data_IF_395316284227
#
_entry.id   IF_395316284227
#
_cell.length_a   1.000
_cell.length_b   1.000
_cell.length_c   1.000
_cell.angle_alpha   90.00
_cell.angle_beta   90.00
_cell.angle_gamma   90.00
#
_symmetry.space_group_name_H-M   'P 1'
#
loop_
_entity.id
_entity.type
_entity.pdbx_description
1 polymer ?
#
# COMPACT_ATOMS: atom_id res chain seq x y z
N UNK A 1 1.04 -42.30 -25.74
CA UNK A 1 1.75 -41.96 -24.37
C UNK A 1 2.19 -40.47 -24.60
N UNK A 2 2.93 -39.70 -25.16
CA UNK A 2 3.28 -38.53 -25.17
C UNK A 2 2.21 -37.75 -24.99
N UNK A 3 1.12 -37.59 -25.67
CA UNK A 3 0.02 -36.63 -26.27
C UNK A 3 -0.98 -37.04 -25.08
N UNK A 4 -1.34 -38.02 -24.17
CA UNK A 4 -1.93 -38.21 -22.94
C UNK A 4 -1.20 -37.65 -21.91
N UNK A 5 -0.06 -37.49 -22.09
CA UNK A 5 0.68 -36.97 -20.70
C UNK A 5 1.09 -35.52 -21.15
N UNK A 6 0.81 -34.85 -22.24
CA UNK A 6 0.67 -33.34 -22.99
C UNK A 6 -1.05 -33.09 -22.38
N UNK A 7 -1.73 -33.45 -22.62
CA UNK A 7 -3.01 -33.35 -22.23
C UNK A 7 -3.65 -33.30 -20.14
N UNK A 8 -2.78 -34.35 -19.85
CA UNK A 8 -2.95 -34.59 -18.47
C UNK A 8 -1.84 -33.25 -17.73
N UNK A 9 -1.01 -33.08 -18.42
CA UNK A 9 -0.50 -31.69 -18.08
C UNK A 9 -1.00 -30.08 -18.08
N UNK A 10 -1.82 -30.47 -19.49
CA UNK A 10 -2.87 -28.95 -19.87
C UNK A 10 -3.97 -29.37 -18.65
N UNK A 11 -4.15 -30.26 -18.03
CA UNK A 11 -5.47 -30.33 -17.30
C UNK A 11 -5.37 -30.30 -15.75
N UNK A 12 -4.11 -29.74 -15.61
CA UNK A 12 -2.88 -29.40 -14.45
C UNK A 12 -2.70 -27.96 -14.17
N UNK A 13 -2.98 -27.52 -15.74
CA UNK A 13 -3.19 -25.99 -15.91
C UNK A 13 -4.09 -25.22 -14.95
N UNK A 14 -3.47 -24.52 -14.41
CA UNK A 14 -5.31 -23.47 -13.81
C UNK A 14 -5.34 -22.60 -14.44
N UNK A 15 -7.06 -22.17 -14.82
CA UNK A 15 -6.84 -21.41 -15.73
C UNK A 15 -7.25 -20.05 -14.61
N UNK A 16 -6.55 -19.37 -15.23
CA UNK A 16 -5.82 -17.97 -14.36
C UNK A 16 -7.22 -17.32 -15.02
N UNK A 17 -8.13 -17.09 -15.82
CA UNK A 17 -9.52 -16.23 -16.25
C UNK A 17 -10.38 -16.88 -15.79
N UNK A 18 -10.40 -18.17 -15.20
CA UNK A 18 -11.45 -19.03 -14.08
C UNK A 18 -12.08 -18.04 -12.59
N UNK A 19 -13.36 -18.35 -12.52
CA UNK A 19 -13.54 -17.44 -11.61
C UNK A 19 -12.80 -17.72 -9.78
N UNK A 20 -12.29 -18.91 -10.00
CA UNK A 20 -11.58 -19.45 -8.61
C UNK A 20 -10.33 -19.02 -8.57
N UNK A 21 -9.77 -19.04 -9.71
CA UNK A 21 -8.24 -18.31 -9.55
C UNK A 21 -8.61 -16.44 -9.59
N UNK A 22 -9.07 -16.05 -10.23
CA UNK A 22 -9.54 -14.38 -9.80
C UNK A 22 -10.15 -14.15 -8.68
N UNK A 23 -11.02 -14.77 -8.05
CA UNK A 23 -11.52 -14.78 -6.68
C UNK A 23 -10.25 -14.83 -5.52
N UNK A 24 -9.17 -15.96 -5.70
CA UNK A 24 -8.23 -16.80 -4.56
C UNK A 24 -7.52 -15.31 -4.89
N UNK A 25 -6.83 -14.86 -6.35
CA UNK A 25 -6.35 -13.83 -6.39
C UNK A 25 -6.22 -12.57 -5.63
N UNK A 26 -7.77 -12.14 -5.61
CA UNK A 26 -8.28 -10.92 -5.08
C UNK A 26 -8.64 -11.59 -3.17
N UNK A 27 -8.88 -12.38 -2.65
CA UNK A 27 -8.68 -12.52 -1.85
C UNK A 27 -6.93 -12.95 -1.22
N UNK A 28 -6.33 -13.29 -1.84
CA UNK A 28 -4.80 -13.44 -1.47
C UNK A 28 -4.34 -11.70 -1.02
N UNK A 29 -4.49 -10.97 -2.22
CA UNK A 29 -3.67 -9.87 -2.13
C UNK A 29 -4.92 -8.67 -0.82
N UNK A 30 -6.18 -8.98 -0.55
CA UNK A 30 -6.70 -8.53 0.53
C UNK A 30 -6.33 -9.13 1.74
N UNK A 31 -6.29 -10.33 2.11
CA UNK A 31 -5.21 -10.79 3.22
C UNK A 31 -4.11 -10.14 3.02
N UNK A 32 -3.40 -10.09 2.22
CA UNK A 32 -1.93 -9.53 2.63
C UNK A 32 -1.86 -8.18 2.74
N UNK A 33 -2.82 -7.79 3.06
CA UNK A 33 -2.88 -5.96 3.28
C UNK A 33 -3.85 -5.64 4.38
N UNK A 34 -4.46 -6.82 5.13
CA UNK A 34 -5.40 -6.73 5.71
C UNK A 34 -4.80 -6.07 6.58
N UNK A 35 -3.71 -5.59 7.63
CA UNK A 35 -3.36 -4.55 8.78
C UNK A 35 -3.10 -3.22 7.92
N UNK A 36 -2.19 -3.00 6.85
CA UNK A 36 -2.56 -2.01 6.04
C UNK A 36 -3.26 -0.94 6.11
N UNK A 37 -4.83 -1.35 5.29
CA UNK A 37 -5.56 -0.85 5.21
C UNK A 37 -6.38 -0.06 6.29
N UNK A 38 -6.26 -0.95 7.75
CA UNK A 38 -6.81 -0.05 8.64
C UNK A 38 -5.64 0.02 10.00
N UNK A 39 -4.35 0.41 9.70
CA UNK A 39 -3.21 0.65 10.43
C UNK A 39 -3.78 1.99 11.29
N UNK A 40 -4.55 3.03 10.73
CA UNK A 40 -4.38 4.26 11.48
C UNK A 40 -4.94 3.53 12.76
N UNK A 41 -6.26 2.54 12.87
CA UNK A 41 -7.09 2.40 13.82
C UNK A 41 -6.00 0.92 15.08
N UNK A 42 -4.94 0.20 13.81
CA UNK A 42 -4.18 -0.28 14.76
C UNK A 42 -3.11 0.61 15.77
N UNK A 43 -2.70 1.31 14.87
CA UNK A 43 -1.78 2.65 15.81
C UNK A 43 -2.63 2.96 17.04
N UNK A 44 -3.91 3.30 17.22
CA UNK A 44 -4.40 3.52 18.14
C UNK A 44 -4.80 2.52 19.14
N UNK A 45 -5.06 1.09 18.64
CA UNK A 45 -5.62 0.19 19.29
C UNK A 45 -4.02 -0.22 20.35
N UNK A 46 -3.11 0.19 19.40
CA UNK A 46 -1.44 -0.39 20.17
C UNK A 46 -1.66 0.97 21.69
N UNK A 47 -2.17 2.26 21.28
CA UNK A 47 -1.74 3.09 22.13
C UNK A 47 -2.82 2.85 23.64
N UNK A 48 -4.00 2.31 22.93
CA UNK A 48 -4.89 1.74 24.27
C UNK A 48 -4.61 0.84 25.12
N UNK A 49 -4.07 -0.57 24.15
CA UNK A 49 -4.31 -1.74 24.59
C UNK A 49 -2.92 -2.29 25.03
N UNK A 50 -1.81 -1.82 24.70
CA UNK A 50 -0.44 -2.26 24.87
C UNK A 50 -0.40 -0.76 26.23
N UNK A 51 -1.24 -0.31 25.82
CA UNK A 51 -0.54 1.05 26.60
C UNK A 51 1.03 2.03 26.34
N UNK A 52 0.81 1.50 25.07
CA UNK A 52 2.40 2.39 24.63
C UNK A 52 2.22 3.73 24.07
N UNK A 53 3.85 4.84 24.12
CA UNK A 53 3.44 5.79 23.64
C UNK A 53 3.24 6.17 22.12
N UNK A 54 2.59 7.48 21.36
CA UNK A 54 2.33 7.32 20.08
C UNK A 54 3.44 6.86 19.63
N UNK A 55 4.70 7.43 19.97
CA UNK A 55 5.90 7.47 18.71
C UNK A 55 6.31 5.87 18.91
N UNK A 56 5.92 5.26 19.97
CA UNK A 56 6.47 3.55 20.19
C UNK A 56 4.95 2.68 19.11
N UNK A 57 3.94 3.35 18.88
CA UNK A 57 2.76 2.75 18.49
C UNK A 57 2.89 2.82 16.91
N UNK A 58 3.75 4.10 16.39
CA UNK A 58 3.88 4.39 15.08
C UNK A 58 5.26 3.50 14.39
N UNK A 59 6.02 3.19 15.38
CA UNK A 59 7.30 2.85 15.36
C UNK A 59 6.63 0.94 14.90
N UNK A 60 6.03 0.07 15.55
CA UNK A 60 5.45 -0.86 15.41
C UNK A 60 5.17 -1.16 14.13
N UNK A 61 4.14 -0.04 13.65
CA UNK A 61 3.43 -0.15 12.41
C UNK A 61 3.93 0.02 11.29
N UNK A 62 5.19 1.03 11.98
CA UNK A 62 6.76 1.26 10.74
C UNK A 62 7.51 -0.18 10.52
N UNK A 63 8.12 -0.89 11.39
CA UNK A 63 8.55 -2.12 11.33
C UNK A 63 7.57 -3.44 10.73
N UNK A 64 6.02 -3.44 10.86
CA UNK A 64 5.94 -4.44 10.09
C UNK A 64 5.72 -4.08 8.35
N UNK A 65 5.19 -3.00 8.19
CA UNK A 65 5.34 -2.35 6.80
C UNK A 65 7.04 -2.30 6.10
N UNK A 66 7.97 -2.13 7.11
CA UNK A 66 9.45 -2.48 6.16
C UNK A 66 9.43 -3.86 5.79
N UNK A 67 8.74 -5.11 6.83
CA UNK A 67 8.87 -5.86 6.25
C UNK A 67 8.33 -6.75 5.13
N UNK A 68 6.87 -5.53 4.98
CA UNK A 68 6.83 -5.80 3.72
C UNK A 68 7.09 -5.14 2.66
N UNK A 69 7.72 -4.03 2.71
CA UNK A 69 8.73 -3.75 1.72
C UNK A 69 9.93 -4.82 1.54
N UNK A 70 10.47 -5.40 2.55
CA UNK A 70 11.98 -5.96 2.02
C UNK A 70 11.29 -7.08 2.09
N UNK A 71 10.30 -8.01 2.00
CA UNK A 71 9.34 -9.10 0.98
C UNK A 71 9.44 -8.46 -0.16
N UNK A 72 9.02 -7.34 -1.11
CA UNK A 72 8.35 -6.36 -2.08
C UNK A 72 9.78 -6.92 -2.81
N UNK A 73 11.23 -6.23 -2.17
CA UNK A 73 12.25 -6.10 -2.88
C UNK A 73 12.87 -7.83 -2.93
N UNK A 74 12.92 -8.83 -2.13
CA UNK A 74 13.03 -9.82 -2.07
C UNK A 74 12.42 -10.68 -3.53
N UNK A 75 10.75 -10.55 -3.58
CA UNK A 75 10.32 -10.68 -4.59
C UNK A 75 10.05 -10.68 -5.89
N UNK A 76 10.61 -8.70 -5.52
CA UNK A 76 11.16 -8.68 -7.02
C UNK A 76 12.57 -9.38 -7.69
N UNK A 77 13.50 -9.98 -7.05
CA UNK A 77 14.79 -10.68 -7.52
C UNK A 77 14.72 -12.31 -7.56
N UNK A 78 13.48 -12.53 -6.73
CA UNK A 78 13.40 -14.11 -6.76
C UNK A 78 11.92 -14.62 -7.33
N UNK A 79 11.20 -13.41 -7.36
CA UNK A 79 9.73 -14.27 -7.89
C UNK A 79 9.32 -14.60 -9.22
N UNK A 80 10.46 -14.81 -10.01
CA UNK A 80 10.08 -15.60 -11.78
C UNK A 80 11.02 -16.87 -11.30
N UNK A 81 12.25 -17.14 -10.05
CA UNK A 81 12.36 -18.42 -10.45
C UNK A 81 11.45 -19.23 -9.49
N UNK A 82 10.81 -19.32 -8.17
CA UNK A 82 10.28 -20.10 -7.31
C UNK A 82 8.91 -20.15 -7.81
N UNK A 83 8.15 -21.42 -7.32
CA UNK A 83 6.68 -21.61 -7.25
C UNK A 83 6.02 -20.91 -7.23
N UNK A 84 4.97 -20.29 -7.31
CA UNK A 84 4.53 -19.11 -6.66
C UNK A 84 3.55 -19.16 -5.51
N UNK A 85 3.17 -20.80 -5.72
CA UNK A 85 2.05 -21.90 -4.75
C UNK A 85 3.34 -21.54 -3.39
N UNK A 86 4.49 -21.97 -3.68
CA UNK A 86 5.20 -22.06 -2.42
C UNK A 86 5.56 -21.08 -1.74
N UNK A 87 5.47 -20.12 -2.78
CA UNK A 87 5.77 -18.58 -2.39
C UNK A 87 4.60 -17.84 -1.37
N UNK A 88 3.29 -18.20 -1.97
CA UNK A 88 1.95 -17.55 -1.28
C UNK A 88 1.85 -18.60 -0.32
N UNK A 89 2.03 -19.95 -0.13
CA UNK A 89 1.70 -20.75 1.14
C UNK A 89 2.97 -20.24 2.41
N UNK A 90 4.34 -20.11 2.22
CA UNK A 90 5.42 -19.77 2.75
C UNK A 90 5.11 -17.98 3.56
N UNK A 91 4.16 -17.15 2.70
CA UNK A 91 4.00 -15.96 2.60
C UNK A 91 3.02 -16.10 4.18
N UNK A 92 1.86 -17.09 3.48
CA UNK A 92 0.80 -16.82 4.72
C UNK A 92 0.85 -17.72 5.72
N UNK A 93 2.01 -18.71 5.97
CA UNK A 93 2.44 -19.37 7.19
C UNK A 93 3.38 -18.75 8.01
N UNK A 94 3.97 -17.78 7.35
CA UNK A 94 4.76 -16.43 7.83
C UNK A 94 4.18 -15.78 8.20
N UNK A 95 2.65 -14.84 7.65
CA UNK A 95 2.04 -14.11 8.05
C UNK A 95 1.31 -14.72 9.56
N UNK A 96 0.19 -15.67 9.18
CA UNK A 96 -0.50 -16.46 10.18
C UNK A 96 0.68 -16.75 11.91
N UNK A 97 2.09 -17.12 11.27
CA UNK A 97 2.68 -17.47 12.38
C UNK A 97 3.23 -16.02 13.15
N UNK A 98 3.68 -14.93 12.61
CA UNK A 98 4.22 -13.84 12.87
C UNK A 98 2.47 -13.23 13.60
N UNK A 99 1.58 -13.18 13.22
CA UNK A 99 0.66 -12.61 14.05
C UNK A 99 0.07 -13.30 15.09
N UNK A 100 0.02 -14.64 15.14
CA UNK A 100 -0.38 -15.59 16.32
C UNK A 100 0.71 -15.18 17.45
N UNK A 101 2.39 -15.57 17.00
CA UNK A 101 3.37 -15.08 17.82
C UNK A 101 3.24 -13.38 18.65
N UNK A 102 2.83 -12.43 18.12
CA UNK A 102 2.22 -11.14 18.21
C UNK A 102 0.69 -11.18 19.33
N UNK A 103 0.44 -12.18 18.85
CA UNK A 103 -1.01 -11.95 19.40
C UNK A 103 -0.40 -12.55 21.47
N UNK A 104 0.38 -14.01 21.55
CA UNK A 104 1.07 -13.96 22.37
C UNK A 104 1.62 -13.11 23.24
N UNK A 105 2.69 -12.66 22.40
CA UNK A 105 3.64 -11.75 22.92
C UNK A 105 3.51 -10.52 23.02
N UNK A 106 2.49 -9.47 23.18
CA UNK A 106 2.02 -8.36 22.50
C UNK A 106 2.94 -7.42 23.35
N UNK A 107 3.34 -7.73 24.51
CA UNK A 107 3.81 -7.27 25.75
C UNK A 107 5.99 -7.50 25.96
N UNK A 108 5.78 -8.42 24.59
CA UNK A 108 7.35 -8.68 25.11
C UNK A 108 8.42 -7.53 24.01
N UNK A 109 9.50 -7.45 24.33
CA UNK A 109 10.84 -6.41 23.69
C UNK A 109 10.63 -6.82 22.20
N UNK A 110 10.71 -8.38 21.87
CA UNK A 110 10.37 -9.26 20.66
C UNK A 110 9.23 -8.06 19.65
N UNK A 111 8.23 -7.73 20.03
CA UNK A 111 6.98 -7.50 19.43
C UNK A 111 7.11 -6.98 18.01
N UNK A 112 8.05 -6.08 18.65
CA UNK A 112 8.06 -5.26 16.86
C UNK A 112 8.91 -6.26 15.64
N UNK A 113 9.88 -6.89 16.09
CA UNK A 113 10.30 -8.16 15.12
C UNK A 113 9.76 -9.19 14.75
N UNK A 114 8.41 -9.54 15.65
CA UNK A 114 7.20 -10.07 15.35
C UNK A 114 6.27 -9.92 14.44
N UNK A 115 5.85 -8.19 14.75
CA UNK A 115 5.54 -7.04 13.35
C UNK A 115 6.35 -7.23 12.30
N UNK A 116 7.33 -7.36 12.12
CA UNK A 116 8.52 -7.16 10.66
C UNK A 116 8.37 -8.80 10.54
N UNK A 117 8.43 -9.80 10.76
CA UNK A 117 8.19 -10.75 10.25
C UNK A 117 6.81 -11.10 9.43
N UNK A 118 5.90 -10.98 10.44
CA UNK A 118 4.23 -10.79 9.89
C UNK A 118 4.25 -9.74 8.43
N UNK A 119 4.85 -8.58 8.45
CA UNK A 119 4.76 -8.16 7.03
C UNK A 119 5.61 -8.28 6.16
N UNK A 120 6.74 -9.35 6.62
CA UNK A 120 7.33 -10.18 5.16
C UNK A 120 6.62 -10.96 5.25
N UNK A 121 5.97 -11.99 5.68
CA UNK A 121 4.66 -13.07 4.63
C UNK A 121 3.74 -12.03 4.08
N UNK A 122 3.18 -10.98 4.72
CA UNK A 122 1.90 -10.14 3.77
C UNK A 122 2.70 -9.60 2.96
N UNK A 123 3.76 -9.38 2.38
CA UNK A 123 4.83 -8.46 1.43
C UNK A 123 4.92 -9.70 0.54
N UNK A 124 5.26 -11.10 0.70
CA UNK A 124 5.21 -11.88 0.08
C UNK A 124 3.91 -12.10 -0.61
N UNK A 125 2.92 -12.32 -0.05
CA UNK A 125 1.49 -12.14 -0.85
C UNK A 125 0.68 -11.18 -1.86
N UNK A 126 0.88 -10.00 -1.46
CA UNK A 126 0.60 -9.08 -2.02
C UNK A 126 1.66 -9.23 -3.33
N UNK A 127 3.04 -9.53 -3.60
CA UNK A 127 3.48 -9.36 -4.84
C UNK A 127 3.31 -10.19 -5.76
N UNK A 128 2.80 -11.60 -5.24
CA UNK A 128 2.21 -12.56 -6.07
C UNK A 128 0.54 -12.39 -6.51
N UNK A 129 -0.04 -11.55 -5.15
CA UNK A 129 -1.79 -11.28 -5.99
C UNK A 129 -1.80 -10.40 -7.26
N UNK A 130 -0.99 -8.87 -7.03
CA UNK A 130 -1.17 -8.15 -7.98
C UNK A 130 -0.48 -8.62 -9.11
N UNK A 131 1.00 -9.23 -8.70
CA UNK A 131 1.13 -10.07 -10.44
C UNK A 131 0.41 -10.68 -11.00
N UNK A 132 -0.46 -11.91 -10.45
CA UNK A 132 -1.73 -12.66 -10.52
C UNK A 132 -2.78 -12.10 -11.10
N UNK A 133 -3.16 -11.29 -10.79
CA UNK A 133 -4.41 -10.22 -11.38
C UNK A 133 -3.98 -9.30 -12.27
N UNK A 134 -2.70 -8.93 -12.71
CA UNK A 134 -2.24 -8.27 -13.61
C UNK A 134 -2.13 -9.11 -14.68
N UNK A 135 -2.18 -10.56 -14.89
CA UNK A 135 -1.73 -11.67 -15.97
C UNK A 135 -3.26 -12.15 -16.54
N UNK A 136 -4.27 -11.73 -15.71
CA UNK A 136 -5.64 -12.05 -16.35
C UNK A 136 -6.46 -11.21 -17.53
N UNK A 137 -6.94 -11.93 -18.28
CA UNK A 137 -7.19 -11.70 -19.56
C UNK A 137 -8.56 -10.13 -19.27
N UNK A 138 -8.93 -9.98 -18.10
CA UNK A 138 -9.60 -8.80 -17.74
C UNK A 138 -8.36 -8.31 -16.92
N UNK A 139 -7.75 -7.48 -16.76
CA UNK A 139 -6.69 -7.13 -15.64
C UNK A 139 -7.53 -6.06 -15.09
N UNK A 140 -7.70 -4.72 -15.91
CA UNK A 140 -8.65 -3.62 -15.43
C UNK A 140 -9.68 -3.99 -14.54
N UNK A 141 -10.63 -5.24 -15.23
CA UNK A 141 -11.75 -5.37 -14.10
C UNK A 141 -11.34 -5.88 -13.19
N UNK A 142 -10.44 -6.96 -12.92
CA UNK A 142 -10.26 -7.69 -11.82
C UNK A 142 -9.86 -6.87 -10.28
N UNK A 143 -8.48 -5.68 -11.34
CA UNK A 143 -7.56 -5.08 -10.43
C UNK A 143 -9.01 -3.99 -9.38
N UNK A 144 -9.83 -3.56 -10.57
CA UNK A 144 -11.22 -2.59 -10.19
C UNK A 144 -11.74 -3.63 -9.06
N UNK A 145 -11.85 -4.91 -9.46
CA UNK A 145 -13.16 -5.65 -7.94
C UNK A 145 -11.91 -6.00 -7.04
N UNK A 146 -10.72 -6.16 -7.13
CA UNK A 146 -9.39 -6.02 -5.79
C UNK A 146 -9.78 -4.88 -4.95
N UNK A 147 -9.73 -3.84 -5.51
CA UNK A 147 -9.49 -2.40 -4.71
C UNK A 147 -11.21 -2.12 -4.31
N UNK A 148 -11.96 -2.53 -5.20
CA UNK A 148 -13.54 -2.33 -4.05
C UNK A 148 -13.42 -3.52 -2.74
N UNK A 149 -13.01 -4.49 -3.04
CA UNK A 149 -12.90 -5.43 -1.79
C UNK A 149 -11.89 -4.95 -1.10
N UNK A 150 -10.69 -4.30 -1.14
CA UNK A 150 -9.80 -4.27 -0.53
C UNK A 150 -10.22 -2.67 0.28
N UNK A 151 -11.28 -1.43 -0.29
CA UNK A 151 -11.64 -0.45 0.53
C UNK A 151 -12.86 -0.64 0.91
N UNK A 152 -13.32 -1.32 1.14
CA UNK A 152 -14.74 -2.11 1.28
C UNK A 152 -14.26 -2.38 2.62
N UNK A 153 -12.99 -3.51 2.63
CA UNK A 153 -12.82 -3.63 4.31
C UNK A 153 -12.15 -2.85 4.95
N UNK A 154 -11.53 -2.00 4.29
CA UNK A 154 -10.52 -0.80 4.93
C UNK A 154 -11.82 0.36 5.69
N UNK A 155 -12.78 0.33 4.84
CA UNK A 155 -14.07 1.54 5.36
C UNK A 155 -14.82 0.81 6.21
N UNK A 156 -15.25 -0.67 6.02
CA UNK A 156 -16.15 -1.60 7.64
C UNK A 156 -15.11 -1.58 8.60
N UNK A 157 -13.47 -2.11 8.31
CA UNK A 157 -12.68 -2.51 9.23
C UNK A 157 -12.43 -1.02 9.99
N UNK A 158 -12.15 0.15 10.08
CA UNK A 158 -11.93 1.42 10.10
C UNK A 158 -12.85 1.63 10.72
N UNK A 159 -13.70 1.56 10.60
CA UNK A 159 -15.60 2.26 10.95
C UNK A 159 -15.42 1.32 12.57
N UNK A 160 -15.30 -0.27 12.31
CA UNK A 160 -15.74 -1.24 12.97
C UNK A 160 -14.75 -1.63 14.62
N UNK A 161 -13.41 -1.22 14.38
CA UNK A 161 -11.97 -1.32 14.79
C UNK A 161 -12.44 -1.12 16.25
N UNK A 162 -13.10 0.15 16.55
CA UNK A 162 -13.00 0.37 18.12
C UNK A 162 -13.76 -0.13 19.18
N UNK A 163 -14.53 -0.71 18.35
CA UNK A 163 -15.74 -1.78 18.66
C UNK A 163 -15.52 -3.06 18.73
N UNK A 164 -14.44 -3.75 17.92
CA UNK A 164 -13.63 -4.89 17.94
C UNK A 164 -12.48 -5.07 19.03
N UNK A 165 -12.07 -4.02 19.08
CA UNK A 165 -10.66 -3.73 19.87
C UNK A 165 -11.29 -3.43 21.06
N UNK A 166 -12.52 -3.23 21.69
CA UNK A 166 -12.99 -3.30 23.34
C UNK A 166 -13.53 -4.78 23.81
N UNK A 167 -13.77 -5.27 22.38
CA UNK A 167 -14.38 -7.09 22.60
C UNK A 167 -13.47 -7.98 22.61
N UNK A 168 -12.51 -8.05 22.08
CA UNK A 168 -11.18 -8.86 21.45
C UNK A 168 -9.62 -8.82 22.06
N UNK A 169 -9.36 -6.99 22.30
CA UNK A 169 -8.28 -6.54 22.73
C UNK A 169 -7.79 -6.45 21.02
N UNK A 170 -6.67 -6.23 21.21
CA UNK A 170 -5.43 -6.03 19.89
C UNK A 170 -4.78 -7.55 19.53
N UNK A 171 -4.77 -8.29 20.92
CA UNK A 171 -3.99 -9.52 20.62
C UNK A 171 -4.97 -10.80 20.08
N UNK A 172 -6.64 -10.75 20.63
CA UNK A 172 -7.67 -11.09 19.65
C UNK A 172 -7.50 -10.44 18.32
N UNK A 173 -7.24 -9.32 18.09
CA UNK A 173 -7.15 -9.15 16.46
C UNK A 173 -6.26 -9.50 15.60
N UNK A 174 -5.11 -9.78 16.02
CA UNK A 174 -4.10 -10.44 15.72
C UNK A 174 -4.20 -12.18 15.42
N UNK A 175 -5.15 -12.69 16.67
CA UNK A 175 -5.53 -14.65 16.05
C UNK A 175 -6.50 -14.30 15.07
N UNK A 176 -7.41 -13.17 14.98
CA UNK A 176 -8.50 -13.48 13.36
C UNK A 176 -7.50 -13.37 12.19
N UNK A 177 -6.68 -12.24 12.20
CA UNK A 177 -5.27 -12.12 11.13
C UNK A 177 -4.60 -13.63 10.48
N UNK A 178 -4.21 -14.05 11.76
CA UNK A 178 -3.86 -15.67 11.79
C UNK A 178 -4.54 -16.90 11.08
N UNK A 179 -5.78 -16.35 11.80
CA UNK A 179 -6.80 -17.54 11.62
C UNK A 179 -7.58 -17.37 9.70
N UNK A 180 -7.54 -16.22 9.22
CA UNK A 180 -8.17 -15.28 8.20
C UNK A 180 -6.53 -15.51 7.51
N UNK A 181 -5.45 -15.50 7.55
CA UNK A 181 -3.97 -15.97 6.58
C UNK A 181 -3.62 -17.70 6.76
N UNK A 182 -4.39 -18.08 7.57
CA UNK A 182 -4.82 -19.46 7.57
C UNK A 182 -5.41 -20.55 6.72
N UNK A 183 -6.63 -19.96 6.28
CA UNK A 183 -8.02 -20.40 6.13
C UNK A 183 -7.37 -19.72 4.37
N UNK A 184 -6.18 -19.05 3.98
CA UNK A 184 -6.30 -18.21 3.00
C UNK A 184 -5.43 -19.51 2.22
N UNK A 185 -5.07 -20.55 3.16
CA UNK A 185 -4.26 -21.44 2.27
C UNK A 185 -4.95 -22.50 1.48
N UNK A 186 -6.32 -22.52 1.41
CA UNK A 186 -7.06 -23.31 0.39
C UNK A 186 -7.32 -22.19 -0.73
N UNK A 187 -7.00 -21.26 -0.93
CA UNK A 187 -6.37 -20.36 -1.86
C UNK A 187 -5.25 -20.54 -2.64
N UNK A 188 -4.61 -20.93 -2.37
CA UNK A 188 -3.30 -21.82 -3.17
C UNK A 188 -3.57 -22.75 -3.83
N UNK A 189 -4.50 -23.28 -3.84
CA UNK A 189 -5.11 -24.80 -4.56
C UNK A 189 -5.09 -23.97 -5.88
N UNK A 190 -5.65 -22.71 -5.93
CA UNK A 190 -6.03 -21.85 -7.16
C UNK A 190 -4.84 -21.14 -8.01
N UNK A 191 -3.92 -20.92 -6.97
CA UNK A 191 -2.27 -20.24 -7.72
C UNK A 191 -1.86 -20.55 -8.96
N UNK A 192 -1.15 -20.28 -9.75
CA UNK A 192 -1.02 -20.69 -11.01
C UNK A 192 0.58 -21.05 -10.39
N UNK A 193 1.14 -21.79 -11.15
CA UNK A 193 2.95 -22.36 -10.62
C UNK A 193 3.93 -21.23 -10.89
N UNK A 194 3.75 -20.25 -11.84
CA UNK A 194 4.39 -19.08 -12.18
C UNK A 194 3.99 -18.62 -13.55
N UNK A 195 4.59 -17.60 -13.58
CA UNK A 195 4.38 -16.80 -15.12
C UNK A 195 5.81 -16.84 -15.83
N UNK A 196 5.99 -16.38 -17.63
CA UNK A 196 7.03 -16.57 -18.02
C UNK A 196 7.24 -14.95 -18.00
N UNK A 197 8.59 -14.12 -17.83
CA UNK A 197 8.63 -12.43 -17.60
C UNK A 197 8.29 -11.96 -19.14
N UNK A 198 6.96 -11.91 -19.09
CA UNK A 198 6.46 -11.00 -20.82
C UNK A 198 7.57 -9.64 -20.43
N UNK A 199 8.23 -9.72 -21.50
CA UNK A 199 8.85 -8.80 -21.84
C UNK A 199 7.95 -7.03 -21.82
N UNK A 200 8.88 -6.58 -20.86
CA UNK A 200 8.12 -5.14 -20.62
C UNK A 200 8.45 -4.26 -21.69
N UNK A 201 9.21 -4.76 -22.48
CA UNK A 201 10.02 -3.48 -23.53
C UNK A 201 8.94 -2.68 -24.58
N UNK A 202 8.84 -0.99 -24.22
CA UNK A 202 8.22 -0.63 -24.81
C UNK A 202 8.76 0.16 -25.89
N UNK A 203 8.50 -0.57 -26.94
CA UNK A 203 9.06 0.42 -28.66
C UNK A 203 8.72 2.02 -28.51
N UNK A 204 9.94 2.40 -29.10
CA UNK A 204 9.84 4.00 -29.09
C UNK A 204 9.90 4.89 -28.04
N UNK A 205 9.87 4.36 -26.86
CA UNK A 205 9.83 5.59 -25.37
C UNK A 205 11.53 5.87 -25.61
N UNK A 206 11.99 6.83 -25.73
CA UNK A 206 13.34 7.48 -25.02
C UNK A 206 13.47 7.47 -24.13
N UNK A 207 14.98 6.70 -23.83
CA UNK A 207 15.22 6.61 -22.22
C UNK A 207 16.10 8.06 -21.61
N UNK A 208 15.50 8.33 -20.62
CA UNK A 208 16.15 9.45 -19.80
C UNK A 208 17.15 8.91 -19.41
N UNK A 209 18.55 10.16 -19.39
CA UNK A 209 19.86 9.73 -18.86
C UNK A 209 19.31 9.02 -17.25
N UNK A 210 20.80 7.94 -17.00
CA UNK A 210 20.13 7.96 -15.24
C UNK A 210 20.14 8.45 -14.72
N UNK A 211 20.73 9.82 -14.34
CA UNK A 211 20.28 10.47 -13.27
C UNK A 211 18.96 11.04 -13.28
N UNK A 212 18.82 11.22 -14.04
CA UNK A 212 17.13 11.81 -14.08
C UNK A 212 15.95 10.89 -13.93
N UNK A 213 16.49 9.30 -14.31
CA UNK A 213 15.51 8.27 -13.54
C UNK A 213 15.48 8.33 -12.26
N UNK A 214 16.71 8.53 -11.77
CA UNK A 214 17.16 8.56 -10.40
C UNK A 214 16.69 9.33 -9.54
N UNK A 215 16.65 10.42 -9.81
CA UNK A 215 15.34 11.63 -9.53
C UNK A 215 13.79 11.81 -9.52
N UNK A 216 13.73 11.16 -10.58
CA UNK A 216 12.12 10.45 -10.42
C UNK A 216 11.90 9.39 -9.32
N UNK A 217 12.87 8.26 -9.28
CA UNK A 217 12.69 7.62 -8.37
C UNK A 217 12.78 8.17 -7.03
N UNK A 218 13.47 9.15 -6.73
CA UNK A 218 13.49 9.89 -5.51
C UNK A 218 12.05 10.36 -5.69
N UNK A 219 11.71 11.38 -6.46
CA UNK A 219 10.29 11.81 -6.37
C UNK A 219 9.43 10.53 -5.73
N UNK A 220 9.47 9.53 -6.32
CA UNK A 220 7.99 8.46 -5.64
C UNK A 220 8.84 8.39 -4.25
N UNK A 221 9.60 7.54 -3.99
CA UNK A 221 9.88 7.63 -2.74
C UNK A 221 9.46 8.82 -1.66
N UNK A 222 9.66 10.12 -1.85
CA UNK A 222 9.60 11.24 -1.17
C UNK A 222 7.89 11.25 -0.96
N UNK A 223 7.16 11.12 -1.91
CA UNK A 223 5.89 11.04 -2.23
C UNK A 223 5.32 10.19 -1.17
N UNK A 224 6.17 8.61 -1.58
CA UNK A 224 5.14 7.46 -0.65
C UNK A 224 5.48 7.29 0.89
N UNK A 225 7.20 8.14 1.10
CA UNK A 225 7.01 8.65 2.26
C UNK A 225 5.91 9.54 3.16
N UNK A 226 5.63 10.73 2.34
CA UNK A 226 4.99 11.63 3.06
C UNK A 226 3.42 11.03 3.01
N UNK A 227 2.93 9.90 2.30
CA UNK A 227 1.67 8.90 2.27
C UNK A 227 1.53 7.88 3.30
N UNK A 228 2.67 6.97 3.65
CA UNK A 228 3.20 6.31 4.91
C UNK A 228 3.04 7.05 6.11
N UNK A 229 3.58 8.29 6.36
CA UNK A 229 3.64 8.90 7.64
C UNK A 229 2.02 9.52 7.87
N UNK A 230 1.56 10.15 6.92
CA UNK A 230 0.31 10.72 6.64
C UNK A 230 -0.86 9.60 7.60
N UNK A 231 -0.82 8.28 6.76
CA UNK A 231 -1.70 7.50 7.07
C UNK A 231 -1.37 6.80 8.49
N UNK A 232 0.15 6.32 8.90
CA UNK A 232 -0.20 5.94 10.36
C UNK A 232 -0.40 7.08 11.30
N UNK A 233 -0.55 8.16 11.47
CA UNK A 233 -0.82 8.98 12.19
C UNK A 233 -2.25 9.94 12.26
N UNK A 234 -2.55 8.81 10.91
CA UNK A 234 -4.25 10.22 11.32
C UNK A 234 -5.23 9.68 12.44
N UNK A 235 -5.07 8.67 13.03
CA UNK A 235 -6.20 7.99 14.19
C UNK A 235 -5.39 9.16 15.06
N UNK A 236 -4.33 8.72 15.50
CA UNK A 236 -3.53 9.65 16.84
C UNK A 236 -4.10 11.59 16.44
N UNK A 237 -3.57 12.20 15.39
CA UNK A 237 -3.99 13.38 15.10
C UNK A 237 -5.35 13.83 15.46
N UNK A 238 -6.65 12.72 15.30
CA UNK A 238 -7.92 13.04 15.32
C UNK A 238 -8.05 12.77 16.58
N UNK A 239 -8.10 12.16 17.72
CA UNK A 239 -8.13 11.78 19.14
C UNK A 239 -7.21 12.55 19.86
N UNK A 240 -5.86 12.76 19.53
CA UNK A 240 -5.12 14.30 20.04
C UNK A 240 -5.72 15.37 19.87
N UNK A 241 -6.29 15.87 19.05
CA UNK A 241 -7.18 16.69 18.93
C UNK A 241 -8.51 17.12 19.59
N UNK A 242 -9.05 15.87 20.29
CA UNK A 242 -9.98 15.91 21.25
C UNK A 242 -11.60 15.28 20.40
N UNK A 243 -11.15 14.63 19.31
CA UNK A 243 -12.35 13.70 18.43
C UNK A 243 -12.42 12.63 19.18
N UNK A 244 -13.96 12.32 19.30
CA UNK A 244 -13.89 10.98 20.15
C UNK A 244 -13.70 9.83 18.86
N UNK A 245 -13.26 8.73 19.38
CA UNK A 245 -12.05 7.66 18.21
C UNK A 245 -13.30 7.01 17.31
N UNK A 246 -14.76 6.84 17.56
CA UNK A 246 -15.77 6.97 16.72
C UNK A 246 -16.39 7.99 15.55
N UNK A 247 -15.74 9.16 15.96
CA UNK A 247 -16.00 10.06 15.02
C UNK A 247 -14.91 10.38 14.28
N UNK A 248 -13.65 9.83 14.43
CA UNK A 248 -12.53 9.85 14.05
C UNK A 248 -12.56 8.26 12.65
N UNK A 249 -12.78 7.21 13.46
CA UNK A 249 -13.71 6.06 12.33
C UNK A 249 -14.64 6.27 11.55
N UNK A 250 -15.46 7.46 11.88
CA UNK A 250 -16.51 7.50 11.15
C UNK A 250 -15.82 8.58 9.86
N UNK A 251 -14.87 9.62 9.96
CA UNK A 251 -14.40 10.27 9.06
C UNK A 251 -12.95 9.55 8.28
N UNK A 252 -12.61 8.30 8.69
CA UNK A 252 -11.80 7.32 8.32
C UNK A 252 -12.80 6.47 7.12
N UNK A 253 -13.62 6.32 7.75
CA UNK A 253 -14.54 5.17 6.73
C UNK A 253 -15.07 5.86 5.51
N UNK A 254 -15.25 7.35 5.88
CA UNK A 254 -15.97 7.69 4.53
C UNK A 254 -14.94 8.74 3.71
N UNK A 255 -13.36 8.96 4.31
CA UNK A 255 -12.05 8.50 3.38
C UNK A 255 -11.86 7.66 2.54
N UNK A 256 -12.29 6.43 2.95
CA UNK A 256 -12.02 5.46 2.29
C UNK A 256 -12.92 5.34 0.95
N UNK A 257 -14.43 5.72 0.92
CA UNK A 257 -15.72 5.98 -0.08
C UNK A 257 -14.83 6.88 -0.87
N UNK A 258 -14.36 7.75 -0.47
CA UNK A 258 -13.59 8.89 -1.60
C UNK A 258 -12.13 8.47 -2.04
N UNK A 259 -11.56 7.16 -1.49
CA UNK A 259 -10.60 7.09 -2.34
C UNK A 259 -11.00 6.07 -3.39
N UNK A 260 -12.24 5.38 -3.10
CA UNK A 260 -12.86 4.93 -4.33
C UNK A 260 -13.26 5.63 -5.48
N UNK A 261 -13.86 6.79 -4.92
CA UNK A 261 -13.84 7.89 -6.10
C UNK A 261 -12.35 8.41 -6.67
N UNK A 262 -11.90 8.65 -5.84
CA UNK A 262 -10.38 8.78 -6.37
C UNK A 262 -9.92 7.95 -7.00
N UNK A 263 -9.77 6.86 -7.15
CA UNK A 263 -9.66 5.98 -7.72
C UNK A 263 -10.42 5.83 -9.28
N UNK A 264 -12.35 5.78 -9.28
CA UNK A 264 -12.57 6.14 -10.25
C UNK A 264 -12.18 7.75 -11.23
N UNK A 265 -12.29 8.41 -10.44
CA UNK A 265 -11.93 9.76 -10.92
C UNK A 265 -10.61 9.69 -12.05
N UNK A 266 -9.48 8.86 -11.58
CA UNK A 266 -8.15 8.95 -12.40
C UNK A 266 -8.56 8.24 -13.29
N UNK A 267 -9.34 7.03 -13.71
CA UNK A 267 -9.53 6.42 -15.00
C UNK A 267 -10.56 7.48 -15.71
N UNK A 268 -11.25 7.97 -15.36
CA UNK A 268 -12.40 8.89 -16.47
C UNK A 268 -11.50 9.95 -16.78
N UNK A 269 -10.59 10.76 -16.00
CA UNK A 269 -9.92 12.21 -16.33
C UNK A 269 -8.77 11.72 -17.15
N UNK A 270 -8.32 10.39 -17.19
CA UNK A 270 -7.08 9.80 -18.06
C UNK A 270 -6.65 10.43 -18.99
N UNK A 271 -7.34 10.46 -20.20
CA UNK A 271 -7.45 11.31 -21.38
C UNK A 271 -7.98 12.75 -21.22
N UNK A 272 -8.71 13.36 -20.52
CA UNK A 272 -9.26 14.89 -20.11
C UNK A 272 -8.70 15.48 -19.72
N UNK A 273 -7.78 15.14 -19.04
CA UNK A 273 -6.83 16.17 -18.49
C UNK A 273 -5.39 16.10 -18.47
N UNK A 274 -4.52 17.10 -18.90
CA UNK A 274 -3.03 16.79 -18.77
C UNK A 274 -2.43 16.42 -18.02
N UNK A 275 -1.87 15.38 -17.92
CA UNK A 275 -1.41 14.04 -16.57
C UNK A 275 -0.41 15.41 -15.70
N UNK A 276 0.40 16.20 -16.17
CA UNK A 276 1.03 17.45 -15.18
C UNK A 276 0.22 17.93 -14.52
N UNK A 277 -1.21 17.99 -15.18
CA UNK A 277 -2.15 19.31 -13.75
C UNK A 277 -2.56 18.19 -12.58
N UNK A 278 -2.93 16.55 -13.32
CA UNK A 278 -3.32 15.56 -12.54
C UNK A 278 -2.50 15.51 -11.32
N UNK A 279 -0.99 15.63 -11.60
CA UNK A 279 0.36 15.34 -10.84
C UNK A 279 0.60 16.46 -9.69
N UNK A 280 0.31 17.65 -10.39
CA UNK A 280 0.14 18.50 -9.72
C UNK A 280 -1.21 18.75 -8.55
N UNK A 281 -2.39 18.92 -9.20
CA UNK A 281 -3.27 18.78 -7.93
C UNK A 281 -3.24 17.47 -7.60
N UNK A 282 -3.08 16.55 -7.68
CA UNK A 282 -2.82 15.41 -6.82
C UNK A 282 -1.55 15.80 -5.48
N UNK A 283 -0.61 16.06 -6.12
CA UNK A 283 0.57 16.45 -5.21
C UNK A 283 0.35 17.35 -3.74
N UNK A 284 0.13 18.69 -4.70
CA UNK A 284 -0.11 19.77 -3.95
C UNK A 284 -1.63 19.04 -3.25
N UNK A 285 -2.63 19.03 -3.93
CA UNK A 285 -3.71 19.06 -2.81
C UNK A 285 -3.73 17.67 -2.04
N UNK A 286 -3.01 16.85 -2.02
CA UNK A 286 -2.34 15.92 -0.83
C UNK A 286 -1.41 16.72 0.69
N UNK A 287 -0.90 17.61 0.27
CA UNK A 287 0.32 18.87 0.94
C UNK A 287 -1.59 19.58 1.81
N UNK A 288 -1.96 20.03 0.81
CA UNK A 288 -2.87 21.21 1.24
C UNK A 288 -4.25 20.08 2.41
N UNK A 289 -4.42 19.24 2.16
CA UNK A 289 -4.98 18.29 2.51
C UNK A 289 -4.31 17.71 4.48
N UNK A 290 -3.62 17.72 3.77
CA UNK A 290 -2.63 17.58 5.18
C UNK A 290 -2.30 18.82 6.71
N UNK A 291 -2.35 20.21 5.60
CA UNK A 291 -2.49 21.16 6.34
C UNK A 291 -3.57 21.58 7.08
N UNK A 292 -4.67 21.48 6.54
CA UNK A 292 -5.82 21.55 7.32
C UNK A 292 -6.01 20.07 8.72
N UNK A 293 -5.05 19.15 8.77
CA UNK A 293 -4.96 19.08 9.69
C UNK A 293 -3.90 19.69 11.33
N UNK A 294 -2.72 20.35 10.91
CA UNK A 294 -2.44 21.15 10.89
C UNK A 294 -3.28 21.82 12.44
N UNK A 295 -2.41 21.62 13.78
CA UNK A 295 -2.84 21.89 15.19
C UNK A 295 -4.35 21.04 15.61
N UNK A 296 -4.78 21.93 16.28
CA UNK A 296 -6.02 20.73 16.76
C UNK A 296 -7.45 20.71 15.69
N UNK A 297 -7.71 20.10 15.02
CA UNK A 297 -8.76 20.19 13.87
C UNK A 297 -10.09 20.32 14.41
N UNK A 298 -10.67 20.80 14.21
CA UNK A 298 -12.46 20.46 14.93
C UNK A 298 -12.88 19.36 13.76
N UNK A 299 -13.63 18.82 13.69
CA UNK A 299 -14.55 17.60 13.22
C UNK A 299 -14.61 17.63 11.98
N UNK A 300 -15.02 19.20 11.38
CA UNK A 300 -15.00 19.21 9.96
C UNK A 300 -13.43 19.36 9.13
N UNK A 301 -13.16 19.89 9.78
CA UNK A 301 -11.33 20.44 9.17
C UNK A 301 -10.75 18.73 8.94
N UNK A 302 -11.07 18.21 10.32
CA UNK A 302 -10.41 16.83 10.31
C UNK A 302 -11.18 15.88 9.17
N UNK A 303 -12.31 15.37 9.25
CA UNK A 303 -13.11 15.03 8.06
C UNK A 303 -12.57 15.60 6.23
N UNK A 304 -12.97 16.76 5.82
CA UNK A 304 -12.22 17.18 4.86
C UNK A 304 -11.02 17.04 4.85
N UNK A 305 -10.02 16.70 5.49
CA UNK A 305 -8.49 16.47 5.48
C UNK A 305 -8.41 14.84 5.24
N UNK A 306 -9.06 14.42 5.91
CA UNK A 306 -8.37 12.53 5.87
C UNK A 306 -9.24 12.15 4.49
N UNK A 307 -10.70 12.66 3.84
CA UNK A 307 -11.19 12.46 2.71
C UNK A 307 -10.24 13.12 1.37
N UNK A 308 -9.74 14.20 1.67
CA UNK A 308 -9.18 14.98 0.72
C UNK A 308 -7.82 14.23 0.44
N UNK A 309 -7.14 13.96 1.89
CA UNK A 309 -5.92 13.08 1.42
C UNK A 309 -6.17 11.55 0.59
N UNK A 310 -7.10 10.48 1.04
CA UNK A 310 -7.41 9.59 0.66
C UNK A 310 -7.73 9.92 -1.29
N UNK A 311 -8.82 10.94 -1.38
CA UNK A 311 -9.33 10.52 -2.91
C UNK A 311 -7.97 11.13 -3.62
N UNK A 312 -7.54 12.93 -3.22
CA UNK A 312 -6.40 12.52 -3.91
C UNK A 312 -5.10 11.51 -3.94
N UNK A 313 -4.84 10.49 -2.95
CA UNK A 313 -3.65 9.60 -2.85
C UNK A 313 -4.11 8.37 -3.60
N UNK A 314 -5.27 8.00 -4.07
CA UNK A 314 -5.83 7.15 -5.04
C UNK A 314 -6.16 7.66 -6.31
N UNK A 315 -6.57 8.84 -6.83
CA UNK A 315 -6.38 9.58 -7.96
C UNK A 315 -5.02 10.19 -8.55
N UNK A 316 -4.02 10.55 -8.03
CA UNK A 316 -2.10 11.02 -8.67
C UNK A 316 -1.78 9.82 -8.65
N UNK A 317 -1.84 8.73 -8.18
CA UNK A 317 -0.90 7.60 -8.37
C UNK A 317 -0.19 7.03 -9.66
N UNK A 318 -2.02 6.79 -10.21
CA UNK A 318 -1.30 6.28 -11.63
C UNK A 318 -1.02 7.17 -12.30
N UNK A 319 -1.25 8.29 -12.24
CA UNK A 319 -0.68 9.47 -12.86
C UNK A 319 0.92 9.46 -12.37
N UNK A 320 1.57 9.41 -11.41
CA UNK A 320 2.56 9.25 -11.23
C UNK A 320 3.22 8.03 -11.74
N UNK A 321 3.13 6.84 -11.68
CA UNK A 321 3.60 5.85 -11.76
C UNK A 321 3.53 5.66 -13.77
N UNK A 322 2.57 6.35 -14.00
CA UNK A 322 2.34 6.15 -15.92
C UNK A 322 3.44 7.28 -16.24
N UNK A 323 3.63 8.16 -15.80
CA UNK A 323 4.79 9.20 -15.83
C UNK A 323 6.12 8.56 -15.57
N UNK A 324 6.72 8.04 -14.52
CA UNK A 324 7.41 7.02 -14.46
C UNK A 324 7.55 5.91 -15.80
N UNK A 325 6.80 5.32 -16.17
CA UNK A 325 6.71 4.39 -17.34
C UNK A 325 6.97 5.07 -18.75
N UNK A 326 6.97 6.47 -19.07
CA UNK A 326 7.27 7.21 -20.05
C UNK A 326 8.49 8.08 -20.34
N UNK A 327 9.32 7.45 -19.04
CA UNK A 327 10.70 7.96 -18.86
C UNK A 327 12.09 6.76 -19.32
N UNK A 328 11.59 5.56 -19.22
CA UNK A 328 12.16 4.08 -19.68
C UNK A 328 11.84 3.36 -20.36
N UNK A 329 12.53 3.10 -21.84
CA UNK A 329 12.00 2.01 -22.88
C UNK A 329 11.99 0.64 -22.51
N UNK A 330 12.65 0.59 -21.36
CA UNK A 330 12.79 -0.94 -20.97
C UNK A 330 11.98 -1.54 -19.55
N UNK A 331 11.24 -0.61 -19.00
CA UNK A 331 10.06 -0.98 -18.60
C UNK A 331 10.30 -1.43 -17.44
N UNK A 332 12.15 -1.47 -16.71
CA UNK A 332 12.72 -1.83 -15.58
C UNK A 332 12.61 -0.76 -14.57
N UNK A 333 12.00 0.85 -15.08
CA UNK A 333 11.71 1.88 -13.99
C UNK A 333 10.21 1.61 -13.33
N UNK A 334 9.12 1.14 -13.83
CA UNK A 334 8.03 0.56 -13.01
C UNK A 334 8.42 -0.19 -11.94
N UNK A 335 9.35 -1.11 -12.58
CA UNK A 335 9.26 -2.11 -10.66
C UNK A 335 10.06 -1.22 -9.82
N UNK A 336 10.95 -0.69 -10.02
CA UNK A 336 11.94 0.41 -9.60
C UNK A 336 10.90 1.27 -8.57
N UNK A 337 9.90 1.86 -9.44
CA UNK A 337 9.43 3.26 -8.88
C UNK A 337 8.32 1.65 -7.59
N UNK A 338 7.47 1.00 -8.33
CA UNK A 338 6.86 0.14 -7.03
C UNK A 338 7.77 -0.36 -5.71
N UNK A 339 9.23 -0.48 -5.91
CA UNK A 339 10.03 -1.14 -4.86
C UNK A 339 10.03 0.50 -3.86
N UNK A 340 10.37 1.32 -4.95
CA UNK A 340 10.66 3.17 -4.10
C UNK A 340 9.07 3.44 -3.31
N UNK A 341 7.65 2.99 -3.87
CA UNK A 341 6.50 2.97 -3.24
C UNK A 341 6.11 2.11 -1.91
N UNK A 342 6.69 0.99 -1.70
CA UNK A 342 7.04 -0.08 -0.98
C UNK A 342 7.97 0.45 0.04
N UNK A 343 9.28 0.70 -0.10
CA UNK A 343 10.20 1.58 0.87
C UNK A 343 9.59 2.52 1.55
N UNK A 344 9.02 3.43 0.71
CA UNK A 344 8.61 4.75 1.08
C UNK A 344 7.14 4.77 2.28
N UNK A 345 6.36 3.74 2.03
CA UNK A 345 5.20 3.66 2.90
C UNK A 345 5.51 2.78 3.90
N UNK A 346 6.35 2.18 3.99
CA UNK A 346 7.26 1.36 4.72
C UNK A 346 8.35 2.01 5.62
N UNK A 347 9.09 3.05 5.33
CA UNK A 347 9.71 3.94 6.17
C UNK A 347 8.93 5.21 6.62
N UNK A 348 8.28 5.65 5.95
CA UNK A 348 7.36 7.06 6.80
C UNK A 348 7.08 6.85 8.05
N UNK A 349 6.41 5.68 8.44
CA UNK A 349 6.10 5.64 9.89
C UNK A 349 7.54 5.54 10.69
N UNK A 350 8.89 4.47 10.69
CA UNK A 350 10.17 4.64 11.03
C UNK A 350 10.15 6.45 11.39
N UNK A 351 10.39 7.39 10.12
CA UNK A 351 10.73 8.54 9.96
C UNK A 351 9.63 9.40 11.16
N UNK A 352 8.47 9.45 11.10
CA UNK A 352 7.42 9.66 12.09
C UNK A 352 7.58 9.97 13.24
N UNK A 353 7.82 8.24 13.94
CA UNK A 353 7.85 7.79 14.96
C UNK A 353 8.96 8.63 15.94
N UNK A 354 10.17 9.36 15.90
CA UNK A 354 11.30 10.01 16.55
C UNK A 354 10.88 11.65 16.32
N UNK A 355 9.59 11.70 15.55
CA UNK A 355 9.30 13.05 15.71
C UNK A 355 7.99 13.68 16.39
N UNK A 356 7.08 12.27 17.46
CA UNK A 356 6.50 12.45 17.85
C UNK A 356 6.97 12.76 19.50
N UNK A 357 7.16 13.28 19.85
CA UNK A 357 8.01 14.09 20.87
C UNK A 357 7.09 14.54 22.29
N UNK A 358 5.65 14.51 22.30
CA UNK A 358 5.25 14.72 23.41
C UNK A 358 4.90 16.09 23.22
N UNK A 359 4.79 17.05 21.57
CA UNK A 359 4.62 18.44 21.48
C UNK A 359 2.98 18.10 20.65
N UNK A 360 2.84 16.87 19.98
CA UNK A 360 1.97 16.42 19.03
C UNK A 360 2.00 16.29 17.92
N UNK A 361 1.21 16.10 16.59
CA UNK A 361 1.72 16.19 15.56
C UNK A 361 2.07 16.98 14.44
N UNK A 362 2.51 18.00 15.16
CA UNK A 362 2.57 19.17 14.29
C UNK A 362 3.69 19.47 13.38
N UNK A 363 5.20 18.70 13.76
CA UNK A 363 6.24 18.72 13.37
C UNK A 363 5.99 17.25 12.64
N UNK A 364 5.71 16.07 12.84
CA UNK A 364 5.17 15.02 11.66
C UNK A 364 4.58 15.82 10.48
N UNK A 365 3.59 16.25 10.54
CA UNK A 365 2.07 16.71 9.28
C UNK A 365 2.65 17.90 8.39
N UNK A 366 4.30 18.93 9.08
CA UNK A 366 4.91 20.02 8.64
C UNK A 366 5.86 19.04 7.65
N UNK A 367 6.93 17.92 7.93
CA UNK A 367 7.58 17.04 7.56
C UNK A 367 6.74 16.69 6.34
N UNK A 368 5.32 15.97 6.35
CA UNK A 368 4.83 15.35 5.24
C UNK A 368 4.51 16.57 4.09
N UNK A 369 3.77 17.55 5.10
CA UNK A 369 3.56 18.39 3.69
C UNK A 369 5.29 18.80 2.82
N UNK A 370 6.39 18.75 3.35
CA UNK A 370 7.02 19.33 2.96
C UNK A 370 8.02 18.29 1.83
N UNK A 371 8.05 16.59 2.49
CA UNK A 371 7.94 15.87 1.94
C UNK A 371 7.20 15.48 0.30
N UNK A 372 6.04 16.40 0.22
CA UNK A 372 4.55 16.08 -0.82
C UNK A 372 5.41 17.02 -1.76
N UNK A 373 5.70 18.19 -1.23
CA UNK A 373 6.17 19.37 -2.23
C UNK A 373 7.66 19.36 -2.27
N UNK A 374 8.68 18.38 -1.77
CA UNK A 374 9.92 17.92 -2.30
C UNK A 374 9.67 16.87 -3.54
N UNK A 375 8.59 16.35 -3.63
CA UNK A 375 8.04 14.99 -4.19
C UNK A 375 8.04 15.83 -5.56
N UNK A 376 7.11 17.01 -5.33
CA UNK A 376 6.34 17.53 -6.44
C UNK A 376 7.37 18.29 -7.73
N UNK A 377 8.63 18.99 -6.67
CA UNK A 377 9.82 19.60 -7.06
C UNK A 377 10.89 18.50 -7.72
N UNK A 378 10.81 17.58 -7.29
CA UNK A 378 11.54 16.25 -8.18
C UNK A 378 10.85 16.01 -9.25
N UNK A 379 9.75 15.55 -9.49
CA UNK A 379 8.95 15.10 -10.41
C UNK A 379 8.92 15.48 -11.49
N UNK A 380 9.17 17.34 -11.55
CA UNK A 380 9.32 18.36 -12.31
C UNK A 380 10.38 18.24 -13.41
N UNK A 381 11.68 18.31 -12.49
CA UNK A 381 12.87 17.95 -13.03
C UNK A 381 12.73 16.81 -14.52
N UNK A 382 12.57 15.82 -14.35
CA UNK A 382 12.72 14.73 -15.25
C UNK A 382 11.41 14.92 -15.98
N UNK A 383 10.39 15.42 -15.43
CA UNK A 383 9.44 15.81 -16.61
C UNK A 383 9.25 17.37 -17.11
N UNK A 384 10.49 17.93 -17.46
CA UNK A 384 10.80 19.12 -17.78
C UNK A 384 12.03 18.71 -18.99
N UNK A 385 12.60 17.63 -18.62
CA UNK A 385 13.78 16.88 -19.67
C UNK A 385 13.61 16.41 -20.72
N UNK A 386 12.16 15.48 -20.03
CA UNK A 386 11.61 14.63 -20.83
C UNK A 386 10.65 15.10 -22.27
N UNK A 387 10.28 16.43 -21.62
CA UNK A 387 9.23 17.51 -22.52
C UNK A 387 10.74 18.17 -23.50
N UNK A 388 11.44 18.48 -23.16
CA UNK A 388 13.06 19.52 -23.97
C UNK A 388 13.22 17.91 -25.38
N UNK A 389 13.14 16.76 -24.50
CA UNK A 389 14.05 15.75 -25.39
C UNK A 389 12.86 15.50 -26.83
N UNK A 390 11.29 16.06 -26.57
CA UNK A 390 10.33 15.54 -27.54
C UNK A 390 9.94 16.61 -28.24
N UNK A 391 10.41 18.04 -28.25
CA UNK A 391 10.56 19.12 -28.59
C UNK A 391 11.64 19.27 -29.69
N UNK A 392 12.76 18.63 -29.20
CA UNK A 392 13.93 18.75 -29.99
C UNK A 392 13.68 17.08 -31.48
N UNK A 393 13.05 16.50 -31.62
CA UNK A 393 12.73 15.29 -32.28
C UNK A 393 11.87 15.80 -33.64
#
# INVERSE_FOLDING_TARGET
MAHMAQEQQRRREINVNGWPAIVSAIALGTIGVLSFIIQPGIVQGYVEHLHVSDARAVDLVGLEMLGVALATIFMALVGTRIDWRAIVAAGLLIAAGGDLASALASHAPAFGWLRLIAGFGEGMIISISFTFVGITAKAERNVALYLVLLLSYGAFGLWYLPVILDRIDIGGLFIVFAALSTLALIAVLFVPHGYGAAELARPGVRQLPTALLAVALMAVLAYNIAQGIAWAVLFLVGTSAGITEQVVANALFLSQAMAVAGALASVMLADRIPRDVAIAGGILGGAASIALLLGSPGVLLFTLGVCGFNILWNFVLPFILGRIGDFDASGRMMSFAVAMQMIGLGGGPLIAAPLIDGKGFRTVELVCIALFLISFVLLRIPTLAHRRLHAAA
#
